data_IF_293380980056
#
_entry.id   IF_293380980056
#
_cell.length_a   1.000
_cell.length_b   1.000
_cell.length_c   1.000
_cell.angle_alpha   90.00
_cell.angle_beta   90.00
_cell.angle_gamma   90.00
#
_symmetry.space_group_name_H-M   'P 1'
#
loop_
_entity.id
_entity.type
_entity.pdbx_description
1 polymer ?
#
# COMPACT_ATOMS: atom_id res chain seq x y z
N UNK A 1 20.02 -15.03 7.54
CA UNK A 1 19.57 -13.27 6.79
C UNK A 1 19.59 -12.81 7.92
N UNK A 2 20.68 -11.94 8.20
CA UNK A 2 21.23 -11.04 9.41
C UNK A 2 20.26 -9.97 9.56
N UNK A 3 19.64 -9.21 10.79
CA UNK A 3 19.22 -8.19 10.80
C UNK A 3 20.43 -7.15 10.78
N UNK A 4 20.15 -5.82 9.69
CA UNK A 4 21.08 -4.81 9.55
C UNK A 4 20.99 -4.05 10.20
N UNK A 5 19.14 -2.86 9.81
CA UNK A 5 18.58 -1.96 10.26
C UNK A 5 17.47 -2.20 10.99
N UNK A 6 17.70 -2.51 12.35
CA UNK A 6 16.41 -2.49 13.64
C UNK A 6 15.86 -1.30 13.55
N UNK A 7 14.32 -0.98 13.06
CA UNK A 7 13.59 0.36 13.47
C UNK A 7 12.80 -0.36 14.50
N UNK A 8 12.56 0.48 15.59
CA UNK A 8 11.39 0.19 16.45
C UNK A 8 10.74 1.84 17.11
N UNK A 9 9.90 1.24 16.31
CA UNK A 9 8.77 2.91 16.34
C UNK A 9 7.64 2.44 17.11
N UNK A 10 6.92 3.34 17.91
CA UNK A 10 6.25 2.98 18.51
C UNK A 10 4.56 3.85 17.46
N UNK A 11 4.84 4.71 16.51
CA UNK A 11 3.78 5.14 15.44
C UNK A 11 4.24 5.26 14.41
N UNK A 12 3.16 5.20 13.38
CA UNK A 12 3.23 4.93 12.18
C UNK A 12 4.02 6.24 11.49
N UNK A 13 3.70 7.14 11.62
CA UNK A 13 4.76 8.48 11.23
C UNK A 13 5.94 8.63 11.56
N UNK A 14 6.71 7.24 12.05
CA UNK A 14 8.18 7.98 12.40
C UNK A 14 8.45 6.90 11.75
N UNK A 15 7.74 5.42 10.85
CA UNK A 15 8.02 4.71 9.86
C UNK A 15 8.21 5.38 8.68
N UNK A 16 6.91 6.22 8.48
CA UNK A 16 6.56 7.33 7.44
C UNK A 16 7.95 7.96 7.07
N UNK A 17 8.03 8.88 8.23
CA UNK A 17 9.53 9.86 8.31
C UNK A 17 10.54 8.70 7.74
N UNK A 18 10.66 7.70 8.62
CA UNK A 18 12.19 6.97 7.82
C UNK A 18 12.42 6.82 6.51
N UNK A 19 10.77 5.73 5.97
CA UNK A 19 10.78 5.66 4.29
C UNK A 19 11.10 6.56 3.57
N UNK A 20 10.05 7.83 4.18
CA UNK A 20 10.32 9.46 3.07
C UNK A 20 12.26 9.40 3.02
N UNK A 21 12.53 9.10 3.72
CA UNK A 21 14.12 9.99 3.99
C UNK A 21 14.78 8.53 3.08
N UNK A 22 14.77 7.23 3.42
CA UNK A 22 15.30 6.77 2.88
C UNK A 22 15.32 5.70 1.53
N UNK A 23 13.82 5.49 1.30
CA UNK A 23 13.43 4.66 0.25
C UNK A 23 14.21 4.25 -0.66
N UNK A 24 14.81 5.17 -1.43
CA UNK A 24 15.57 5.11 -2.32
C UNK A 24 16.81 4.91 -2.32
N UNK A 25 17.52 4.91 -1.38
CA UNK A 25 18.63 5.25 -0.96
C UNK A 25 19.31 3.95 -0.35
N UNK A 26 18.62 2.82 0.34
CA UNK A 26 18.45 2.27 1.36
C UNK A 26 17.59 0.87 1.07
N UNK A 27 18.21 -0.20 1.01
CA UNK A 27 17.74 -1.45 0.30
C UNK A 27 17.36 -2.52 1.50
N UNK A 28 17.10 -2.42 2.40
CA UNK A 28 16.27 -3.12 3.83
C UNK A 28 16.50 -2.66 5.28
N UNK A 29 14.90 -3.00 5.84
CA UNK A 29 15.28 -2.93 7.22
C UNK A 29 14.25 -3.52 7.66
N UNK A 30 14.50 -4.03 9.23
CA UNK A 30 13.56 -4.44 9.66
C UNK A 30 12.72 -3.97 11.13
N UNK A 31 11.17 -4.36 10.88
CA UNK A 31 10.73 -3.05 12.02
C UNK A 31 10.25 -4.14 13.15
N UNK A 32 10.05 -3.39 14.27
CA UNK A 32 8.87 -4.44 15.67
C UNK A 32 8.02 -4.16 14.79
N UNK A 33 7.36 -5.50 15.30
CA UNK A 33 5.61 -5.56 14.61
C UNK A 33 5.02 -6.48 16.08
N UNK A 34 3.73 -5.85 15.95
CA UNK A 34 2.63 -6.94 16.61
C UNK A 34 2.30 -7.45 15.55
N UNK A 35 1.20 -8.41 15.27
CA UNK A 35 0.05 -9.35 14.82
C UNK A 35 -0.89 -9.20 15.35
N UNK A 36 -1.08 -9.02 16.98
CA UNK A 36 -2.12 -9.02 17.53
C UNK A 36 -3.44 -7.83 17.14
N UNK A 37 -4.61 -8.48 17.43
CA UNK A 37 -5.67 -7.53 17.27
C UNK A 37 -6.04 -6.62 17.60
N UNK A 38 -5.10 -6.66 19.15
CA UNK A 38 -5.42 -5.12 20.15
C UNK A 38 -3.64 -4.83 20.67
N UNK A 39 -3.09 -4.19 19.59
CA UNK A 39 -0.92 -4.15 20.12
C UNK A 39 -1.13 -3.78 21.39
N UNK A 40 0.43 -3.78 21.98
CA UNK A 40 0.57 -3.20 22.74
C UNK A 40 0.80 -2.00 22.52
N UNK A 41 0.79 -0.82 23.35
CA UNK A 41 1.76 0.21 23.46
C UNK A 41 2.94 0.42 22.66
N UNK A 42 3.72 1.25 22.26
CA UNK A 42 4.85 1.37 21.79
C UNK A 42 5.29 0.15 20.21
N UNK A 43 4.30 -0.64 20.37
CA UNK A 43 4.83 -1.28 18.78
C UNK A 43 3.78 -1.06 17.81
N UNK A 44 4.46 -1.57 16.83
CA UNK A 44 3.76 -0.93 15.00
C UNK A 44 2.77 -1.81 14.88
N UNK A 45 1.32 -2.07 14.87
CA UNK A 45 0.28 -3.00 14.25
C UNK A 45 0.89 -3.07 12.60
N UNK A 46 1.02 -4.74 12.42
CA UNK A 46 1.75 -5.24 11.46
C UNK A 46 0.81 -4.51 10.04
N UNK A 47 -0.40 -4.09 10.11
CA UNK A 47 -1.12 -3.57 8.86
C UNK A 47 -0.44 -2.32 8.43
N UNK A 48 -0.15 -1.54 9.50
CA UNK A 48 0.23 0.31 9.54
C UNK A 48 1.30 0.08 8.71
N UNK A 49 2.57 -0.96 9.21
CA UNK A 49 3.68 -1.32 8.67
C UNK A 49 3.36 -1.71 7.07
N UNK A 50 2.60 -2.84 6.28
CA UNK A 50 2.21 -3.03 5.61
C UNK A 50 1.37 -2.04 4.22
N UNK A 51 0.89 -1.00 4.81
CA UNK A 51 0.20 -0.05 4.34
C UNK A 51 1.20 1.30 4.36
N UNK A 52 2.42 1.34 5.09
CA UNK A 52 3.20 2.23 4.73
C UNK A 52 4.58 2.00 3.53
N UNK A 53 4.60 0.54 3.62
CA UNK A 53 5.53 -0.20 2.56
C UNK A 53 4.81 0.09 1.01
N UNK A 54 3.53 -0.21 0.94
CA UNK A 54 2.79 0.26 -0.17
C UNK A 54 3.08 2.11 -0.79
N UNK A 55 2.45 2.90 0.35
CA UNK A 55 2.97 3.98 -0.10
C UNK A 55 3.76 4.57 -0.71
N UNK A 56 5.16 4.20 -0.46
CA UNK A 56 6.87 4.01 -0.88
C UNK A 56 7.17 2.92 -1.62
N UNK A 57 6.62 2.31 -2.44
CA UNK A 57 6.31 1.46 -3.29
C UNK A 57 7.56 -0.14 -2.55
N UNK A 58 7.17 -0.17 -1.53
CA UNK A 58 8.03 -1.63 -0.62
C UNK A 58 7.08 -2.82 -0.56
N UNK A 59 8.11 -3.78 0.21
CA UNK A 59 6.98 -4.88 -0.05
C UNK A 59 7.84 -4.68 1.32
N UNK A 60 6.88 -6.22 2.25
CA UNK A 60 6.82 -6.57 3.57
C UNK A 60 7.42 -8.36 2.81
N UNK A 61 8.02 -8.55 3.96
CA UNK A 61 8.86 -10.34 3.72
C UNK A 61 8.64 -11.38 4.74
N UNK A 62 10.14 -11.31 5.24
CA UNK A 62 10.75 -12.48 6.18
C UNK A 62 9.89 -11.44 7.21
N UNK A 63 9.59 -12.53 8.49
CA UNK A 63 9.48 -12.26 9.72
C UNK A 63 10.30 -13.23 10.66
N UNK A 64 10.88 -12.43 11.31
CA UNK A 64 12.29 -12.92 12.33
C UNK A 64 10.89 -12.50 14.10
N UNK A 65 11.66 -13.68 15.13
CA UNK A 65 11.25 -13.49 16.31
C UNK A 65 13.02 -13.58 16.43
N UNK A 66 12.77 -12.05 17.74
CA UNK A 66 13.82 -12.24 18.42
C UNK A 66 14.02 -12.71 19.79
N UNK A 67 15.43 -12.76 20.51
CA UNK A 67 15.46 -13.76 21.54
C UNK A 67 14.63 -13.26 22.71
N UNK A 68 13.91 -11.94 22.62
CA UNK A 68 13.12 -11.70 24.13
C UNK A 68 11.51 -11.38 23.09
N UNK A 69 11.41 -12.95 22.56
CA UNK A 69 10.18 -12.99 21.80
C UNK A 69 9.58 -11.69 20.75
N UNK A 70 10.58 -10.66 20.96
CA UNK A 70 9.26 -9.69 19.99
C UNK A 70 9.30 -9.98 18.73
N UNK A 71 8.60 -10.04 17.41
CA UNK A 71 8.50 -10.08 16.30
C UNK A 71 9.07 -8.75 15.23
N UNK A 72 9.93 -9.05 14.11
CA UNK A 72 10.66 -7.94 13.55
C UNK A 72 10.35 -8.20 11.89
N UNK A 73 9.93 -7.73 11.35
CA UNK A 73 9.28 -7.61 9.66
C UNK A 73 10.45 -7.06 8.78
N UNK A 74 10.68 -7.78 7.96
CA UNK A 74 12.01 -7.34 6.53
C UNK A 74 10.73 -6.51 5.76
N UNK A 75 11.28 -5.40 6.13
CA UNK A 75 11.08 -4.41 4.67
C UNK A 75 12.13 -4.07 3.36
N UNK A 76 11.72 -4.10 2.20
CA UNK A 76 12.50 -3.83 0.91
C UNK A 76 11.44 -2.95 -0.11
N UNK A 77 12.65 -2.42 -0.86
CA UNK A 77 11.86 -1.95 -2.00
C UNK A 77 10.98 -3.30 -3.26
N UNK A 78 10.24 -2.59 -3.56
CA UNK A 78 9.86 -4.04 -4.51
C UNK A 78 10.56 -4.22 -5.62
N UNK A 79 10.56 -5.64 -6.16
CA UNK A 79 11.43 -5.74 -7.32
C UNK A 79 10.16 -5.35 -8.89
N UNK A 80 10.58 -4.72 -9.51
CA UNK A 80 10.10 -4.54 -11.48
C UNK A 80 8.68 -5.40 -11.46
N UNK A 81 9.39 -6.52 -10.91
CA UNK A 81 8.52 -7.96 -11.56
C UNK A 81 7.64 -8.87 -10.36
N UNK A 82 7.55 -7.79 -8.85
CA UNK A 82 7.02 -8.79 -7.76
C UNK A 82 5.59 -9.01 -8.39
N UNK A 83 5.01 -9.87 -7.96
CA UNK A 83 3.45 -10.33 -7.27
C UNK A 83 2.77 -9.05 -6.66
N UNK A 84 1.94 -8.60 -7.32
CA UNK A 84 0.72 -8.28 -6.31
C UNK A 84 -0.42 -8.84 -6.48
N UNK A 85 -1.02 -8.75 -5.06
CA UNK A 85 -2.43 -9.54 -4.80
C UNK A 85 -3.81 -8.52 -4.99
N UNK A 86 -4.71 -8.96 -5.26
CA UNK A 86 -5.98 -8.14 -5.17
C UNK A 86 -5.65 -6.81 -3.88
N UNK A 87 -5.86 -7.92 -3.03
CA UNK A 87 -5.79 -7.51 -1.53
C UNK A 87 -4.78 -6.16 -1.49
N UNK A 88 -3.58 -6.10 -1.89
CA UNK A 88 -2.58 -5.05 -2.00
C UNK A 88 -3.43 -3.75 -2.80
N UNK A 89 -3.96 -4.36 -4.27
CA UNK A 89 -4.39 -3.31 -5.16
C UNK A 89 -5.30 -2.48 -4.26
N UNK A 90 -5.94 -3.19 -3.81
CA UNK A 90 -7.13 -2.26 -3.20
C UNK A 90 -6.52 -1.81 -1.66
N UNK A 91 -5.88 -2.23 -0.85
CA UNK A 91 -5.17 -1.60 -0.16
C UNK A 91 -4.43 0.01 -0.65
N UNK A 92 -3.82 -0.22 -2.32
CA UNK A 92 -3.24 0.61 -2.70
C UNK A 92 -4.43 1.93 -2.88
N UNK A 93 -5.52 1.74 -3.54
CA UNK A 93 -6.45 2.60 -4.02
C UNK A 93 -6.94 2.95 -2.82
N UNK A 94 -7.24 2.68 -1.63
CA UNK A 94 -7.51 2.59 -0.28
C UNK A 94 -7.01 4.14 -0.10
N UNK A 95 -5.41 4.04 0.18
CA UNK A 95 -4.56 4.79 0.49
C UNK A 95 -4.44 6.12 -0.07
N UNK A 96 -4.82 5.92 -1.54
CA UNK A 96 -4.67 7.00 -2.64
C UNK A 96 -5.85 7.60 -2.05
N UNK A 97 -7.02 7.35 -1.55
CA UNK A 97 -8.46 8.23 -1.36
C UNK A 97 -7.96 8.71 -0.44
N UNK A 98 -7.27 8.17 0.88
CA UNK A 98 -6.69 8.75 2.23
C UNK A 98 -6.01 10.14 2.36
N UNK A 99 -4.96 10.30 0.45
CA UNK A 99 -3.98 10.95 0.78
C UNK A 99 -2.69 10.47 1.29
N UNK A 100 -2.38 9.39 1.20
CA UNK A 100 -1.39 9.08 1.54
C UNK A 100 -0.29 8.19 0.85
N UNK A 101 -0.72 7.71 -0.41
CA UNK A 101 -0.10 7.54 -1.41
C UNK A 101 0.90 8.59 -1.71
N UNK A 102 1.93 8.71 -1.67
CA UNK A 102 3.52 8.82 -2.27
C UNK A 102 3.67 8.59 -3.92
N UNK A 103 4.69 9.45 -4.54
CA UNK A 103 4.87 9.18 -6.04
C UNK A 103 5.72 7.96 -6.04
N UNK A 104 6.23 7.27 -5.41
CA UNK A 104 7.10 6.50 -5.61
C UNK A 104 6.31 4.95 -5.31
N UNK A 105 5.03 5.36 -4.55
CA UNK A 105 4.48 4.04 -4.62
C UNK A 105 3.25 3.98 -5.38
N UNK A 106 2.61 4.96 -6.02
CA UNK A 106 1.90 5.20 -7.39
C UNK A 106 3.21 4.21 -8.78
N UNK A 107 4.12 4.62 -8.96
CA UNK A 107 5.41 4.67 -9.48
C UNK A 107 5.24 2.69 -9.92
N UNK A 108 5.41 2.62 -8.65
CA UNK A 108 5.33 0.66 -8.41
C UNK A 108 4.17 0.15 -8.82
N UNK A 109 2.94 0.57 -8.13
CA UNK A 109 1.85 0.22 -8.57
C UNK A 109 1.54 0.16 -10.34
N UNK A 110 2.10 1.41 -10.94
CA UNK A 110 1.74 1.58 -12.27
C UNK A 110 2.84 0.47 -13.17
N UNK A 111 3.95 0.33 -12.91
CA UNK A 111 4.58 -0.50 -12.93
C UNK A 111 4.39 -1.64 -13.40
N UNK A 112 3.33 -2.24 -12.15
CA UNK A 112 3.02 -3.78 -11.93
C UNK A 112 1.66 -4.32 -12.65
N UNK A 113 1.07 -2.97 -13.12
CA UNK A 113 -0.23 -2.83 -13.93
C UNK A 113 -0.17 -2.05 -15.15
N UNK A 114 0.76 -1.37 -15.30
CA UNK A 114 0.65 -0.57 -16.38
C UNK A 114 -0.06 0.75 -16.42
N UNK A 115 -1.33 0.83 -16.93
CA UNK A 115 -2.70 1.60 -17.11
C UNK A 115 -3.06 1.32 -15.55
N UNK A 116 -2.66 0.52 -14.33
CA UNK A 116 -3.83 0.30 -13.23
C UNK A 116 -3.97 1.75 -12.32
N UNK A 117 -3.42 2.33 -12.67
CA UNK A 117 -3.18 3.61 -11.62
C UNK A 117 -4.33 4.53 -12.18
N UNK A 118 -4.70 4.78 -13.56
CA UNK A 118 -4.96 5.94 -14.58
C UNK A 118 -6.49 4.90 -14.20
N UNK A 119 -6.70 4.03 -14.30
CA UNK A 119 -7.93 2.98 -14.17
C UNK A 119 -8.71 3.85 -12.87
N UNK A 120 -7.86 3.92 -11.93
CA UNK A 120 -8.98 4.01 -10.39
C UNK A 120 -8.66 5.82 -10.25
N UNK A 121 -8.05 6.17 -11.16
CA UNK A 121 -7.87 7.81 -10.73
C UNK A 121 -8.36 8.58 -12.07
N UNK A 122 -9.65 8.06 -12.88
CA UNK A 122 -9.60 8.60 -14.16
C UNK A 122 -10.04 9.97 -14.21
N UNK A 123 -8.92 10.31 -15.77
CA UNK A 123 -9.64 12.47 -16.47
C UNK A 123 -11.14 11.78 -15.91
N UNK A 124 -11.64 13.52 -16.00
CA UNK A 124 -13.14 14.05 -16.24
C UNK A 124 -13.39 12.90 -17.37
N UNK A 125 -12.40 13.07 -18.68
CA UNK A 125 -13.15 12.19 -20.18
C UNK A 125 -13.28 10.57 -19.86
N UNK A 126 -12.09 10.13 -19.12
CA UNK A 126 -12.31 8.88 -19.07
C UNK A 126 -13.70 8.34 -17.97
N UNK A 127 -14.31 9.13 -17.08
CA UNK A 127 -15.08 8.81 -16.33
C UNK A 127 -16.50 9.12 -16.99
N UNK A 128 -16.47 10.05 -18.09
CA UNK A 128 -17.47 9.92 -19.28
C UNK A 128 -17.66 9.08 -19.80
N UNK A 129 -16.78 8.35 -20.49
CA UNK A 129 -17.01 7.79 -21.04
C UNK A 129 -16.96 6.01 -20.32
N UNK A 130 -16.60 5.91 -18.88
CA UNK A 130 -17.15 4.83 -18.63
C UNK A 130 -18.48 5.01 -17.81
N UNK A 131 -18.87 6.17 -17.72
CA UNK A 131 -20.56 6.10 -17.54
C UNK A 131 -21.37 5.73 -18.71
N UNK A 132 -21.13 6.11 -19.68
CA UNK A 132 -21.36 6.06 -21.25
C UNK A 132 -21.54 4.40 -21.33
N UNK A 133 -20.49 3.88 -21.26
CA UNK A 133 -20.30 2.23 -21.33
C UNK A 133 -21.15 1.54 -20.48
N UNK A 134 -21.57 1.91 -19.26
CA UNK A 134 -21.99 1.84 -17.93
C UNK A 134 -23.53 1.46 -18.64
N UNK A 135 -24.07 2.72 -19.26
CA UNK A 135 -25.31 2.81 -19.25
C UNK A 135 -25.52 1.83 -20.59
N UNK A 136 -24.66 1.63 -21.64
CA UNK A 136 -25.03 0.81 -22.77
C UNK A 136 -24.98 -0.52 -22.03
N UNK A 137 -24.28 -0.76 -20.83
CA UNK A 137 -24.32 -2.43 -20.56
C UNK A 137 -25.46 -2.88 -20.27
N UNK A 138 -26.03 -1.83 -19.20
CA UNK A 138 -27.14 -2.55 -18.31
C UNK A 138 -28.15 -1.04 -17.84
N UNK A 139 -28.79 -0.83 -18.72
CA UNK A 139 -29.53 0.40 -18.92
C UNK A 139 -30.38 0.45 -17.84
N UNK A 140 -31.27 -0.68 -17.26
CA UNK A 140 -32.42 -0.40 -16.19
C UNK A 140 -31.47 -0.64 -15.11
N UNK A 141 -30.32 -1.17 -14.91
CA UNK A 141 -29.87 -0.47 -13.45
C UNK A 141 -29.23 0.58 -13.63
N UNK A 142 -28.55 1.08 -14.42
CA UNK A 142 -28.57 2.52 -14.47
C UNK A 142 -30.12 4.17 -14.02
N UNK A 143 -30.57 3.16 -14.74
CA UNK A 143 -31.84 3.80 -14.51
C UNK A 143 -32.34 3.97 -12.85
N UNK A 144 -32.42 2.65 -12.53
CA UNK A 144 -32.77 2.32 -10.90
C UNK A 144 -32.03 2.59 -10.20
N UNK A 145 -30.63 3.41 -10.49
CA UNK A 145 -29.57 3.53 -9.10
C UNK A 145 -29.51 5.41 -9.57
N UNK A 146 -29.33 5.46 -10.61
CA UNK A 146 -28.59 6.59 -11.32
C UNK A 146 -30.07 7.79 -11.74
N UNK A 147 -30.77 7.55 -12.08
CA UNK A 147 -32.22 8.22 -12.59
C UNK A 147 -31.89 9.38 -13.39
N UNK A 148 -31.30 10.35 -12.66
CA UNK A 148 -30.71 12.03 -12.80
C UNK A 148 -29.54 12.36 -13.91
N UNK A 149 -28.93 10.64 -14.15
CA UNK A 149 -28.00 10.71 -15.03
C UNK A 149 -28.05 10.14 -16.28
#
# INVERSE_FOLDING_TARGET
MEITTLLEYSERSQLRAWLNENHSNVKECWVVISKSKTPPAGVLPYIDVVEECLCFGWIDSTIKKLPDDRLVQRLSPRRKNSHWTKLNMDRCMDLEDRGLMTPAGRRAFENAYGWGYQVFHPTPEQIKQMIEEAKARRPELWAKFFPDL
#
